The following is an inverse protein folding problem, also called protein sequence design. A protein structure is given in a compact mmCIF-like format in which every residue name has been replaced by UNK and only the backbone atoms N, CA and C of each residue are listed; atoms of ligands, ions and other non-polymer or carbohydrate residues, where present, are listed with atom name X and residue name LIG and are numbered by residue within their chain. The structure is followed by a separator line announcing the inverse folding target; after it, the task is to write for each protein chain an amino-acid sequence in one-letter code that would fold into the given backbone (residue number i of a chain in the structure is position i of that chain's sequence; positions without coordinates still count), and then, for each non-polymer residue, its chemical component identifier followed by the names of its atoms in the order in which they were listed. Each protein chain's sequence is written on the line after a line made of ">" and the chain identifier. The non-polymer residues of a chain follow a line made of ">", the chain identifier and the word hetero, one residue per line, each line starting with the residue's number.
data_IF_698430438852
#
_entry.id   IF_698430438852
#
_cell.length_a   1.000
_cell.length_b   1.000
_cell.length_c   1.000
_cell.angle_alpha   90.00
_cell.angle_beta   90.00
_cell.angle_gamma   90.00
#
_symmetry.space_group_name_H-M   'P 1'
#
loop_
_entity.id
_entity.type
_entity.pdbx_description
1 polymer ?
#
# COMPACT_ATOMS: atom_id res chain seq x y z
N UNK A 1 -11.88 -27.17 1.53
CA UNK A 1 -12.14 -26.70 -0.03
C UNK A 1 -11.28 -25.12 0.17
N UNK A 2 -10.15 -24.86 -0.77
CA UNK A 2 -9.66 -23.60 -0.77
C UNK A 2 -10.27 -22.67 -1.39
N UNK A 3 -11.12 -21.43 -1.69
CA UNK A 3 -11.19 -20.72 -1.79
C UNK A 3 -10.60 -19.76 -2.98
N UNK A 4 -10.67 -19.53 -4.29
CA UNK A 4 -9.81 -18.86 -5.21
C UNK A 4 -9.79 -17.45 -4.18
N UNK A 5 -8.48 -16.56 -4.11
CA UNK A 5 -8.87 -15.29 -3.46
C UNK A 5 -8.96 -14.21 -4.39
N UNK A 6 -8.69 -14.33 -5.46
CA UNK A 6 -8.84 -13.49 -6.63
C UNK A 6 -10.23 -13.12 -7.25
N UNK A 7 -10.37 -12.15 -8.02
CA UNK A 7 -10.93 -11.95 -8.27
C UNK A 7 -11.14 -10.26 -9.28
N UNK A 8 -12.29 -9.78 -9.89
CA UNK A 8 -12.53 -8.30 -9.98
C UNK A 8 -13.74 -7.79 -9.36
N UNK A 9 -13.36 -6.49 -8.74
CA UNK A 9 -14.47 -5.50 -8.73
C UNK A 9 -14.75 -4.49 -9.77
N UNK A 10 -16.09 -4.46 -9.96
CA UNK A 10 -16.78 -3.40 -11.00
C UNK A 10 -17.40 -2.83 -10.37
N UNK A 11 -18.03 -1.87 -11.13
CA UNK A 11 -18.95 -0.84 -10.71
C UNK A 11 -17.74 0.36 -9.74
N UNK A 12 -16.83 0.26 -10.07
CA UNK A 12 -16.35 1.58 -9.36
C UNK A 12 -15.68 2.41 -9.88
N UNK A 13 -16.25 3.81 -8.84
CA UNK A 13 -16.49 5.20 -8.84
C UNK A 13 -15.22 6.09 -9.36
N UNK A 14 -14.30 5.19 -9.00
CA UNK A 14 -12.84 6.16 -8.30
C UNK A 14 -11.78 5.50 -9.24
N UNK A 15 -12.05 3.82 -9.52
CA UNK A 15 -10.91 3.88 -10.75
C UNK A 15 -11.78 4.03 -11.80
N UNK A 16 -9.95 4.73 -12.46
CA UNK A 16 -10.07 5.33 -14.02
C UNK A 16 -11.17 4.42 -15.37
N UNK A 17 -10.62 2.71 -15.35
CA UNK A 17 -11.56 1.81 -15.68
C UNK A 17 -12.69 0.98 -15.46
N UNK A 18 -12.98 1.52 -13.91
CA UNK A 18 -14.23 1.27 -13.58
C UNK A 18 -14.68 0.20 -12.98
N UNK A 19 -13.67 -0.72 -12.72
CA UNK A 19 -12.99 -2.18 -12.78
C UNK A 19 -11.33 -2.37 -12.32
N UNK A 20 -11.23 -3.03 -11.10
CA UNK A 20 -10.19 -3.58 -10.96
C UNK A 20 -9.61 -5.20 -10.00
N UNK A 21 -9.09 -5.69 -10.85
CA UNK A 21 -9.01 -7.08 -10.28
C UNK A 21 -7.77 -7.05 -8.95
N UNK A 22 -8.32 -7.78 -7.93
CA UNK A 22 -7.44 -8.26 -6.33
C UNK A 22 -7.26 -9.26 -6.40
N UNK A 23 -5.72 -9.95 -5.82
CA UNK A 23 -5.16 -10.94 -5.48
C UNK A 23 -5.14 -11.62 -4.42
N UNK A 24 -5.49 -10.59 -3.31
CA UNK A 24 -6.71 -11.06 -1.77
C UNK A 24 -7.39 -10.80 -1.44
N UNK A 25 -8.02 -11.23 -0.23
CA UNK A 25 -8.95 -10.10 0.33
C UNK A 25 -9.22 -9.16 0.90
N UNK A 26 -7.78 -8.76 1.37
CA UNK A 26 -7.07 -7.77 1.85
C UNK A 26 -6.99 -6.60 0.99
N UNK A 27 -6.93 -6.84 -0.03
CA UNK A 27 -6.64 -5.91 -1.53
C UNK A 27 -8.08 -5.40 -1.80
N UNK A 28 -9.00 -6.46 -1.94
CA UNK A 28 -10.23 -6.43 -2.18
C UNK A 28 -10.73 -5.43 -1.18
N UNK A 29 -11.08 -5.91 0.01
CA UNK A 29 -11.38 -4.99 0.71
C UNK A 29 -10.91 -3.29 1.06
N UNK A 30 -9.85 -3.33 0.68
CA UNK A 30 -9.10 -2.08 1.14
C UNK A 30 -9.53 -1.29 -0.22
N UNK A 31 -9.48 -2.09 -1.83
CA UNK A 31 -10.63 -1.35 -2.47
C UNK A 31 -11.68 -0.52 -2.54
N UNK A 32 -13.07 -1.25 -1.83
CA UNK A 32 -13.90 -0.82 -1.22
C UNK A 32 -13.40 0.42 -0.28
N UNK A 33 -12.67 0.65 0.63
CA UNK A 33 -12.23 1.12 1.57
C UNK A 33 -11.86 2.70 0.83
N UNK A 34 -10.95 2.32 -0.63
CA UNK A 34 -10.91 3.68 -1.09
C UNK A 34 -12.08 4.20 -2.06
N UNK A 35 -12.60 3.32 -2.76
CA UNK A 35 -14.21 3.67 -2.82
C UNK A 35 -15.03 4.76 -2.13
N UNK A 36 -14.77 4.43 -0.58
CA UNK A 36 -15.43 5.61 0.51
C UNK A 36 -15.03 5.91 0.76
N UNK A 37 -13.37 6.34 0.76
CA UNK A 37 -12.60 7.43 1.53
C UNK A 37 -12.72 8.62 1.02
N UNK A 38 -13.24 9.28 2.02
CA UNK A 38 -12.86 11.21 2.23
C UNK A 38 -11.68 11.76 1.53
N UNK A 39 -11.88 12.81 0.38
CA UNK A 39 -10.88 13.24 -0.06
C UNK A 39 -10.16 12.41 -1.05
N UNK A 40 -10.37 10.88 -1.43
CA UNK A 40 -9.75 10.37 -2.42
C UNK A 40 -11.28 10.38 -3.70
N UNK A 41 -10.59 11.14 -4.46
CA UNK A 41 -11.37 11.13 -5.79
C UNK A 41 -11.04 10.34 -6.69
N UNK A 42 -9.13 9.85 -7.16
CA UNK A 42 -9.22 8.94 -7.85
C UNK A 42 -8.08 8.16 -7.32
N UNK A 43 -7.88 5.97 -6.97
CA UNK A 43 -7.14 5.25 -7.13
C UNK A 43 -6.74 4.59 -8.17
N UNK A 44 -5.95 3.90 -8.33
CA UNK A 44 -5.46 2.93 -9.61
C UNK A 44 -4.32 2.03 -8.99
N UNK A 45 -4.73 0.54 -9.54
CA UNK A 45 -3.55 -0.48 -9.55
C UNK A 45 -2.79 -0.19 -10.83
N UNK A 46 -3.27 0.53 -11.72
CA UNK A 46 -2.76 0.44 -13.60
C UNK A 46 -2.32 1.68 -13.39
N UNK A 47 -0.80 1.75 -12.77
CA UNK A 47 0.06 3.04 -12.22
C UNK A 47 1.17 2.93 -12.94
N UNK A 48 1.46 1.92 -13.86
CA UNK A 48 2.67 1.76 -14.27
C UNK A 48 4.05 2.36 -13.10
N UNK A 49 3.82 2.70 -12.49
CA UNK A 49 5.14 3.20 -11.12
C UNK A 49 5.31 1.33 -11.00
N UNK A 50 6.82 1.43 -10.98
CA UNK A 50 8.23 0.25 -11.36
C UNK A 50 9.01 1.04 -10.43
N UNK A 51 8.90 0.43 -9.29
CA UNK A 51 9.78 0.61 -8.15
C UNK A 51 11.30 -0.34 -7.65
N UNK A 52 12.56 0.12 -7.73
CA UNK A 52 13.88 -0.64 -7.62
C UNK A 52 13.87 -1.41 -6.75
N UNK A 53 14.49 -2.46 -6.03
CA UNK A 53 14.82 -2.65 -4.46
C UNK A 53 16.23 -3.59 -4.66
N UNK A 54 16.49 -3.64 -3.83
CA UNK A 54 17.60 -5.13 -3.58
C UNK A 54 17.07 -5.66 -1.91
N UNK A 55 17.41 -6.77 -2.48
CA UNK A 55 17.53 -7.92 -1.42
C UNK A 55 19.48 -8.07 -0.80
N UNK A 56 19.20 -8.06 0.35
CA UNK A 56 20.26 -8.00 0.96
C UNK A 56 21.53 -7.16 0.60
N UNK A 57 20.67 -5.97 -0.51
CA UNK A 57 22.02 -5.19 -1.10
C UNK A 57 23.05 -5.43 -2.34
N UNK A 58 22.54 -6.91 -2.35
CA UNK A 58 23.26 -8.06 -3.54
C UNK A 58 22.10 -7.50 -4.53
N UNK A 59 20.68 -8.48 -4.94
CA UNK A 59 19.76 -9.08 -5.78
C UNK A 59 18.97 -7.85 -5.82
N UNK A 60 18.88 -7.35 -7.13
CA UNK A 60 18.38 -6.49 -7.42
C UNK A 60 16.83 -7.24 -7.83
N UNK A 61 15.95 -6.11 -8.10
CA UNK A 61 14.26 -7.00 -8.24
C UNK A 61 13.63 -5.62 -8.42
N UNK A 62 12.37 -5.63 -9.01
CA UNK A 62 11.55 -4.52 -9.57
C UNK A 62 10.13 -5.11 -9.15
N UNK A 63 9.22 -4.05 -8.23
CA UNK A 63 7.81 -4.30 -8.06
C UNK A 63 7.04 -3.17 -8.57
N UNK A 64 5.83 -3.58 -8.37
CA UNK A 64 4.64 -2.40 -9.05
C UNK A 64 4.14 -2.44 -7.93
N UNK A 65 3.82 -0.97 -6.95
CA UNK A 65 3.24 -1.07 -5.36
C UNK A 65 1.85 -1.39 -6.05
N UNK A 66 1.06 -1.47 -5.06
CA UNK A 66 -0.57 -1.69 -5.11
C UNK A 66 -1.64 -1.06 -5.79
N UNK A 67 -1.18 0.73 -5.10
CA UNK A 67 -1.87 1.47 -5.49
C UNK A 67 -1.75 2.41 -5.74
N UNK A 68 -1.81 3.85 -6.83
CA UNK A 68 -1.58 5.06 -5.98
C UNK A 68 -2.87 5.87 -6.30
N UNK A 69 -2.96 6.86 -5.18
CA UNK A 69 -4.16 7.24 -4.48
C UNK A 69 -4.36 9.04 -4.92
N UNK A 70 -5.16 9.42 -5.43
CA UNK A 70 -5.02 11.01 -5.64
C UNK A 70 -6.40 11.55 -4.90
N UNK A 71 -5.72 12.56 -4.06
CA UNK A 71 -6.66 13.03 -2.88
C UNK A 71 -6.68 14.72 -3.81
N UNK A 72 -7.99 14.93 -3.05
CA UNK A 72 -8.76 16.06 -3.81
C UNK A 72 -8.20 17.41 -4.24
N UNK A 73 -6.97 17.59 -2.92
CA UNK A 73 -5.67 18.37 -2.86
C UNK A 73 -4.78 18.51 -4.58
N UNK A 74 -4.83 17.41 -5.02
CA UNK A 74 -3.46 17.03 -6.20
C UNK A 74 -2.95 16.04 -4.95
N UNK A 75 -2.19 16.02 -4.07
CA UNK A 75 -1.62 15.49 -3.18
C UNK A 75 -1.88 13.45 -3.66
N UNK A 76 -0.54 13.23 -3.72
CA UNK A 76 -0.67 11.52 -4.33
C UNK A 76 -0.39 10.71 -3.19
N UNK A 77 -0.71 9.41 -3.27
CA UNK A 77 -0.07 8.69 -2.48
C UNK A 77 0.31 7.14 -2.86
N UNK A 78 1.17 6.32 -2.42
CA UNK A 78 1.18 5.06 -2.68
C UNK A 78 0.76 3.84 -1.74
N UNK A 79 -0.28 3.56 -1.95
CA UNK A 79 -0.40 2.56 -0.83
C UNK A 79 -0.14 0.89 -1.10
N UNK A 80 0.28 0.32 -0.27
CA UNK A 80 0.68 -1.11 -0.25
C UNK A 80 0.17 -1.73 0.94
N UNK A 81 -0.74 -2.48 0.35
CA UNK A 81 -1.44 -3.73 1.56
C UNK A 81 -0.50 -5.31 1.23
N UNK A 82 -0.44 -5.18 2.41
CA UNK A 82 0.25 -6.84 2.71
C UNK A 82 -0.37 -7.48 3.88
N UNK A 83 -0.83 -8.73 3.42
CA UNK A 83 -1.42 -9.66 4.60
C UNK A 83 -0.30 -10.54 5.49
N UNK A 84 -0.31 -11.23 6.60
CA UNK A 84 0.66 -11.89 6.98
C UNK A 84 1.39 -12.60 6.28
N UNK A 85 2.55 -12.84 6.17
CA UNK A 85 3.28 -13.96 5.32
C UNK A 85 4.56 -13.47 5.37
N UNK A 86 5.34 -14.73 6.69
CA UNK A 86 6.31 -15.18 7.12
C UNK A 86 7.45 -15.25 5.97
N UNK A 87 7.20 -15.80 4.64
CA UNK A 87 7.45 -16.15 3.55
C UNK A 87 8.52 -15.31 3.06
N UNK A 88 7.09 -14.05 2.77
CA UNK A 88 7.37 -12.74 1.93
C UNK A 88 8.56 -11.38 3.09
N UNK A 89 8.68 -12.32 4.44
CA UNK A 89 9.06 -10.81 4.84
C UNK A 89 10.21 -10.30 4.52
N UNK A 90 11.29 -11.21 3.82
CA UNK A 90 12.53 -9.84 3.95
C UNK A 90 12.30 -9.11 2.31
N UNK A 91 11.35 -9.87 1.42
CA UNK A 91 11.14 -9.01 0.12
C UNK A 91 9.92 -7.99 0.91
N UNK A 92 9.21 -8.34 1.78
CA UNK A 92 8.67 -7.38 2.27
C UNK A 92 8.94 -6.21 2.63
N UNK A 93 10.57 -6.10 4.02
CA UNK A 93 11.18 -5.16 4.25
C UNK A 93 11.60 -4.65 3.36
N UNK A 94 12.06 -5.12 2.10
CA UNK A 94 12.76 -4.23 1.38
C UNK A 94 12.24 -3.56 0.30
N UNK A 95 10.96 -4.33 -0.32
CA UNK A 95 10.20 -3.15 -0.85
C UNK A 95 9.95 -2.25 -0.22
N UNK A 96 9.37 -2.51 1.40
CA UNK A 96 8.62 -1.40 1.90
C UNK A 96 9.53 -0.22 2.18
N UNK A 97 10.98 0.09 2.47
CA UNK A 97 12.20 0.65 2.58
C UNK A 97 12.47 1.34 0.89
N UNK A 98 11.90 1.00 -0.09
CA UNK A 98 12.06 1.41 -1.66
C UNK A 98 11.49 2.25 -1.50
N UNK A 99 9.79 1.73 -1.08
CA UNK A 99 8.95 2.58 -1.98
C UNK A 99 8.94 3.21 -0.92
N UNK A 100 9.53 3.89 0.27
CA UNK A 100 9.23 5.17 1.04
C UNK A 100 9.79 5.74 0.25
N UNK A 101 11.64 5.57 -0.05
CA UNK A 101 12.47 6.44 -0.30
C UNK A 101 12.04 6.84 -1.69
N UNK A 102 11.27 6.34 -2.55
CA UNK A 102 10.91 6.48 -3.99
C UNK A 102 9.84 7.29 -3.81
N UNK A 103 8.71 7.70 -2.48
CA UNK A 103 7.82 8.25 -2.68
C UNK A 103 8.63 9.52 -2.18
N UNK A 104 9.25 9.64 -1.34
CA UNK A 104 9.72 10.77 -0.74
C UNK A 104 11.19 11.74 -2.08
N UNK A 105 11.60 10.95 -2.55
CA UNK A 105 11.96 11.07 -4.20
C UNK A 105 10.82 12.19 -4.94
N UNK A 106 10.35 11.67 -5.07
CA UNK A 106 8.84 12.44 -6.13
C UNK A 106 7.75 13.15 -5.42
N UNK A 107 7.64 13.61 -4.33
CA UNK A 107 7.05 13.90 -3.44
C UNK A 107 5.76 13.30 -2.75
N UNK A 108 5.44 12.12 -2.62
CA UNK A 108 4.72 11.35 -2.22
C UNK A 108 4.46 10.68 -0.92
N UNK A 109 3.92 10.58 -0.71
CA UNK A 109 3.49 9.93 0.65
C UNK A 109 3.73 7.78 0.46
N UNK A 110 4.26 7.24 1.60
CA UNK A 110 4.26 5.82 1.04
C UNK A 110 3.73 5.10 2.27
N UNK A 111 2.58 4.31 1.99
CA UNK A 111 1.91 3.74 3.31
C UNK A 111 1.23 2.26 2.99
N UNK A 112 2.12 1.76 4.20
CA UNK A 112 1.85 0.15 4.10
C UNK A 112 0.98 -0.40 5.26
N UNK A 113 -0.27 -1.15 4.64
CA UNK A 113 -1.56 -1.34 4.87
C UNK A 113 -1.62 -2.56 5.43
N UNK A 114 -1.65 -3.25 6.88
CA UNK A 114 -1.68 -4.50 6.75
C UNK A 114 -3.35 -4.83 7.23
N UNK A 115 -4.27 -4.20 7.06
CA UNK A 115 -5.60 -4.57 7.20
C UNK A 115 -6.68 -3.11 7.24
N UNK A 116 -7.42 -3.75 7.02
CA UNK A 116 -8.56 -2.35 6.63
C UNK A 116 -9.08 -1.75 7.78
N UNK A 117 -8.25 -2.27 9.13
CA UNK A 117 -8.66 -1.41 10.13
C UNK A 117 -7.41 -0.62 9.96
N UNK A 118 -6.62 -0.53 9.37
CA UNK A 118 -5.16 0.17 9.11
C UNK A 118 -5.73 1.18 8.09
N UNK A 119 -6.38 1.17 7.15
CA UNK A 119 -7.32 1.63 6.06
C UNK A 119 -7.42 2.50 6.63
N UNK A 120 -8.15 2.54 7.46
CA UNK A 120 -9.08 3.70 8.25
C UNK A 120 -8.49 4.52 9.21
N UNK A 121 -7.32 3.84 9.87
CA UNK A 121 -6.02 5.04 10.18
C UNK A 121 -5.73 6.05 9.20
N UNK A 122 -5.01 5.13 8.76
CA UNK A 122 -4.33 6.04 7.46
C UNK A 122 -5.52 7.69 7.27
N UNK A 123 -6.41 7.19 6.62
CA UNK A 123 -7.71 8.10 6.11
C UNK A 123 -7.87 9.50 7.21
N UNK A 124 -8.04 9.11 8.73
CA UNK A 124 -8.20 10.12 9.57
C UNK A 124 -6.62 10.95 10.30
N UNK A 125 -5.93 10.31 9.31
CA UNK A 125 -4.32 10.83 10.10
C UNK A 125 -3.60 11.52 8.99
N UNK A 126 -2.73 12.86 9.42
CA UNK A 126 -1.51 13.04 8.80
C UNK A 126 -0.52 12.35 8.55
N UNK A 127 0.25 12.32 7.40
CA UNK A 127 1.65 11.89 7.19
C UNK A 127 2.49 11.31 8.61
N UNK A 128 2.68 12.76 9.29
CA UNK A 128 3.32 13.19 10.25
C UNK A 128 3.10 12.52 11.56
N UNK A 129 2.06 12.14 11.78
CA UNK A 129 1.39 11.01 12.91
C UNK A 129 1.23 9.89 12.65
N UNK A 130 0.97 9.50 11.22
CA UNK A 130 0.89 8.26 10.71
C UNK A 130 2.49 7.69 10.79
N UNK A 131 3.40 8.19 10.84
CA UNK A 131 4.93 7.89 10.87
C UNK A 131 5.01 7.37 12.04
N UNK A 132 4.44 8.34 13.25
CA UNK A 132 4.89 8.09 14.49
C UNK A 132 4.28 7.73 14.88
N UNK A 133 2.85 6.92 14.78
CA UNK A 133 2.43 5.67 15.60
C UNK A 133 3.03 4.63 14.74
N UNK A 134 3.32 4.32 13.31
CA UNK A 134 3.67 3.39 12.60
C UNK A 134 5.05 2.80 13.13
N UNK A 135 5.71 4.13 13.78
CA UNK A 135 6.79 3.64 13.98
C UNK A 135 7.24 3.10 15.56
N UNK A 136 6.05 3.63 16.35
CA UNK A 136 5.82 3.05 17.52
C UNK A 136 5.28 1.60 17.53
N UNK A 137 4.30 1.09 16.58
CA UNK A 137 3.93 -0.41 16.37
C UNK A 137 5.07 -0.92 15.98
N UNK A 138 5.90 -0.56 15.15
CA UNK A 138 7.13 -1.43 14.73
C UNK A 138 7.80 -1.88 16.26
N UNK A 139 8.15 -1.03 16.87
CA UNK A 139 8.88 -1.17 17.70
C UNK A 139 8.25 -2.00 19.02
N UNK A 140 6.83 -2.27 18.25
CA UNK A 140 5.97 -3.25 19.66
C UNK A 140 6.29 -4.40 19.52
N UNK A 141 6.12 -4.63 17.77
CA UNK A 141 6.22 -5.47 17.11
C UNK A 141 7.26 -6.31 16.76
N UNK A 142 8.60 -6.08 17.35
CA UNK A 142 9.81 -6.28 16.68
C UNK A 142 9.91 -5.46 15.48
N UNK A 143 10.52 -4.11 14.87
CA UNK A 143 9.85 -3.40 13.99
C UNK A 143 10.99 -3.71 12.64
N UNK A 144 10.55 -3.90 11.36
CA UNK A 144 11.20 -4.10 10.32
C UNK A 144 12.83 -3.49 10.20
N UNK A 145 13.00 -2.49 11.01
CA UNK A 145 13.90 -1.49 11.00
C UNK A 145 14.91 -2.09 12.12
N UNK A 146 14.77 -3.05 12.74
CA UNK A 146 15.58 -3.44 14.04
C UNK A 146 16.43 -4.52 13.59
N UNK A 147 16.30 -5.16 12.23
CA UNK A 147 16.31 -6.06 11.18
C UNK A 147 17.76 -5.64 10.45
#
# INVERSE_FOLDING_TARGET
>A
MIQSKRGILKGLKRDPNGEAAYDSLLERDYMLELENMGGVIVWTKDHGIRIPYKIFGIISRHYFPDFLVTYADGSKEIHETKGAGFLAWVSTHAKRHAGDAWCRQHGMVYRFIENSKGALFAKNNSLSQLEGISYKQKKQVGSFEDL
#
